data_IF_155009508705
#
_entry.id   IF_155009508705
#
_cell.length_a   1.000
_cell.length_b   1.000
_cell.length_c   1.000
_cell.angle_alpha   90.00
_cell.angle_beta   90.00
_cell.angle_gamma   90.00
#
_symmetry.space_group_name_H-M   'P 1'
#
loop_
_entity.id
_entity.type
_entity.pdbx_description
1 polymer ?
#
# COMPACT_ATOMS: atom_id res chain seq x y z
N UNK A 1 1.17 6.42 25.61
CA UNK A 1 1.47 8.00 24.53
C UNK A 1 0.89 8.85 25.29
N UNK A 2 1.57 9.91 25.82
CA UNK A 2 0.85 11.23 25.49
C UNK A 2 1.67 12.93 24.92
N UNK A 3 0.93 13.39 24.60
CA UNK A 3 1.32 14.61 23.82
C UNK A 3 1.47 15.63 24.75
N UNK A 4 2.10 16.40 25.19
CA UNK A 4 2.66 17.19 26.30
C UNK A 4 2.12 18.47 25.46
N UNK A 5 1.60 19.45 26.06
CA UNK A 5 1.42 20.85 26.05
C UNK A 5 2.28 22.20 25.01
N UNK A 6 3.36 20.94 24.92
CA UNK A 6 4.88 21.77 24.04
C UNK A 6 4.60 21.13 22.63
N UNK A 7 3.95 20.00 22.36
CA UNK A 7 3.85 19.22 20.96
C UNK A 7 4.69 18.02 21.19
N UNK A 8 5.77 17.71 22.06
CA UNK A 8 6.55 17.10 22.27
C UNK A 8 6.27 15.28 22.51
N UNK A 9 5.89 14.44 21.94
CA UNK A 9 5.88 13.24 21.72
C UNK A 9 6.91 12.52 23.15
N UNK A 10 5.87 12.17 24.19
CA UNK A 10 6.38 11.18 25.61
C UNK A 10 5.73 9.83 25.53
N UNK A 11 6.77 9.13 25.73
CA UNK A 11 6.28 7.44 26.33
C UNK A 11 6.41 7.67 27.84
N UNK A 12 5.71 7.52 28.71
CA UNK A 12 5.28 8.03 29.49
C UNK A 12 5.19 6.29 30.59
N UNK A 13 5.37 5.44 29.85
CA UNK A 13 5.21 4.05 30.13
C UNK A 13 6.60 3.30 30.32
N UNK A 14 7.95 3.83 30.62
CA UNK A 14 9.18 3.71 30.27
C UNK A 14 9.86 4.42 31.46
N UNK A 15 9.55 4.83 32.56
CA UNK A 15 10.78 4.48 33.50
C UNK A 15 12.01 3.71 33.61
N UNK A 16 13.24 4.40 32.78
CA UNK A 16 13.87 5.52 32.75
C UNK A 16 13.83 6.23 31.60
N UNK A 17 12.86 6.26 30.71
CA UNK A 17 13.20 6.02 29.55
C UNK A 17 12.19 7.35 29.06
N UNK A 18 11.04 7.78 29.74
CA UNK A 18 9.84 8.73 29.89
C UNK A 18 10.98 10.32 30.29
N UNK A 19 12.06 10.44 30.14
CA UNK A 19 13.29 11.27 30.35
C UNK A 19 13.94 11.57 29.07
N UNK A 20 13.98 10.75 28.57
CA UNK A 20 14.77 10.74 26.80
C UNK A 20 13.83 11.76 26.01
N UNK A 21 14.79 12.73 25.69
CA UNK A 21 13.47 13.22 24.51
C UNK A 21 14.40 12.64 23.35
N UNK A 22 13.34 11.96 22.55
CA UNK A 22 13.36 11.70 21.42
C UNK A 22 13.97 12.71 20.48
N UNK A 23 15.35 12.33 20.26
CA UNK A 23 16.20 13.23 19.13
C UNK A 23 16.25 12.04 17.93
N UNK A 24 15.42 12.51 16.68
CA UNK A 24 15.22 11.49 15.62
C UNK A 24 16.60 12.27 14.76
N UNK A 25 17.28 10.99 14.33
CA UNK A 25 18.86 11.57 13.11
C UNK A 25 18.17 10.90 11.67
N UNK A 26 18.88 11.55 10.81
CA UNK A 26 18.31 10.93 9.49
C UNK A 26 19.29 10.15 9.47
N UNK A 27 19.28 8.78 8.69
CA UNK A 27 20.11 8.07 8.38
C UNK A 27 20.21 8.21 7.01
N UNK A 28 19.46 8.07 6.50
CA UNK A 28 19.18 8.62 4.41
C UNK A 28 18.21 9.48 4.02
N UNK A 29 18.75 9.78 2.99
CA UNK A 29 17.09 10.35 2.21
C UNK A 29 17.74 10.16 0.40
N UNK A 30 17.00 10.29 0.13
CA UNK A 30 16.96 9.97 -1.76
C UNK A 30 15.60 10.92 -2.41
N UNK A 31 16.27 11.78 -2.79
CA UNK A 31 15.39 13.09 -4.27
C UNK A 31 15.78 12.26 -5.54
N UNK A 32 14.82 11.84 -5.99
CA UNK A 32 14.42 11.36 -7.52
C UNK A 32 13.35 11.97 -8.30
N UNK A 33 14.07 12.58 -9.09
CA UNK A 33 13.57 13.36 -10.31
C UNK A 33 12.51 12.94 -11.24
N UNK A 34 12.61 11.48 -11.07
CA UNK A 34 11.57 11.28 -11.74
C UNK A 34 9.83 11.35 -11.52
N UNK A 35 10.02 11.98 -9.72
CA UNK A 35 8.47 11.29 -8.87
C UNK A 35 7.98 12.78 -8.91
N UNK A 36 7.19 13.28 -8.65
CA UNK A 36 7.63 15.34 -8.16
C UNK A 36 6.44 15.19 -6.96
N UNK A 37 5.48 14.28 -5.58
CA UNK A 37 4.99 14.66 -4.41
C UNK A 37 4.69 13.63 -3.86
N UNK A 38 5.68 13.58 -3.30
CA UNK A 38 5.60 11.64 -2.31
C UNK A 38 4.76 11.74 -1.24
N UNK A 39 3.99 11.26 -1.39
CA UNK A 39 2.69 10.87 -0.20
C UNK A 39 2.96 10.33 0.71
N UNK A 40 2.86 8.81 0.51
CA UNK A 40 3.23 8.32 1.88
C UNK A 40 4.43 6.91 1.70
N UNK A 41 4.62 6.29 2.46
CA UNK A 41 5.60 5.06 2.29
C UNK A 41 5.43 4.29 3.34
N UNK A 42 4.91 2.69 2.50
CA UNK A 42 5.04 1.47 3.18
C UNK A 42 5.64 0.90 2.90
N UNK A 43 5.69 0.51 4.56
CA UNK A 43 6.85 -1.21 4.48
C UNK A 43 6.33 -2.24 4.29
N UNK A 44 7.07 -3.28 3.69
CA UNK A 44 6.53 -4.58 3.69
C UNK A 44 7.04 -5.54 4.58
N UNK A 45 6.30 -6.31 5.05
CA UNK A 45 6.23 -7.11 6.41
C UNK A 45 7.65 -7.38 7.21
N UNK A 46 8.71 -7.23 6.21
CA UNK A 46 9.78 -7.56 6.32
C UNK A 46 10.74 -6.38 6.86
N UNK A 47 10.22 -5.53 6.31
CA UNK A 47 11.02 -4.10 6.71
C UNK A 47 12.28 -3.73 5.19
N UNK A 48 12.49 -4.67 4.93
CA UNK A 48 13.67 -4.84 3.53
C UNK A 48 12.86 -4.02 2.43
N UNK A 49 11.39 -3.60 2.06
CA UNK A 49 11.16 -3.14 1.12
C UNK A 49 10.39 -2.04 1.58
N UNK A 50 10.49 -0.61 0.40
CA UNK A 50 9.50 0.39 0.86
C UNK A 50 8.80 0.87 -0.27
N UNK A 51 7.59 0.77 -0.41
CA UNK A 51 6.44 1.51 -1.73
C UNK A 51 6.39 2.77 -0.99
N UNK A 52 6.80 3.90 -1.87
CA UNK A 52 6.32 4.86 -1.92
C UNK A 52 5.58 5.33 -3.48
N UNK A 53 4.25 6.33 -2.69
CA UNK A 53 3.06 6.90 -3.41
C UNK A 53 3.24 8.18 -3.86
N UNK A 54 3.56 8.45 -5.00
CA UNK A 54 3.78 10.04 -5.48
C UNK A 54 1.96 10.12 -6.02
N UNK A 55 1.34 11.39 -5.15
CA UNK A 55 0.64 12.18 -5.86
C UNK A 55 0.71 12.80 -6.39
N UNK A 56 1.32 13.07 -7.91
CA UNK A 56 1.58 14.06 -8.10
C UNK A 56 0.26 15.15 -8.63
N UNK A 57 0.79 16.21 -8.32
CA UNK A 57 -0.49 17.91 -8.73
C UNK A 57 -1.21 17.21 -7.09
N UNK A 58 -1.14 16.53 -6.51
CA UNK A 58 -1.90 16.66 -5.17
C UNK A 58 -3.56 16.04 -5.74
N UNK A 59 -3.46 14.98 -6.59
CA UNK A 59 -4.79 13.75 -7.02
C UNK A 59 -5.72 14.54 -7.88
N UNK A 60 -5.69 15.72 -8.39
CA UNK A 60 -6.14 16.72 -9.00
C UNK A 60 -6.96 16.40 -10.60
N UNK A 61 -5.66 15.56 -11.45
CA UNK A 61 -5.46 15.99 -12.60
C UNK A 61 -5.09 14.62 -12.99
N UNK A 62 -5.82 13.97 -14.51
CA UNK A 62 -5.50 12.84 -15.02
C UNK A 62 -4.35 12.47 -15.53
N UNK A 63 -3.48 11.56 -14.60
CA UNK A 63 -2.24 11.33 -14.93
C UNK A 63 -1.98 9.67 -15.03
N UNK A 64 -3.18 9.09 -15.73
CA UNK A 64 -3.33 7.42 -15.83
C UNK A 64 -3.70 7.52 -17.16
N UNK A 65 -3.64 8.02 -18.09
CA UNK A 65 -3.62 8.26 -19.50
C UNK A 65 -3.05 7.15 -20.44
N UNK A 66 -3.19 6.30 -21.46
CA UNK A 66 -2.25 5.39 -22.34
C UNK A 66 -0.99 6.51 -23.06
N UNK A 67 -1.01 7.83 -23.18
CA UNK A 67 -0.19 9.10 -23.23
C UNK A 67 0.96 8.97 -22.52
N UNK A 68 0.61 9.43 -21.21
CA UNK A 68 1.12 9.62 -19.97
C UNK A 68 2.81 8.85 -20.24
N UNK A 69 3.57 9.75 -19.27
CA UNK A 69 4.89 8.78 -18.95
C UNK A 69 4.39 7.97 -17.79
N UNK A 70 4.95 6.63 -17.54
CA UNK A 70 4.60 5.95 -16.62
C UNK A 70 5.06 6.07 -15.40
N UNK A 71 6.53 6.90 -14.86
CA UNK A 71 6.49 7.46 -13.51
C UNK A 71 5.12 8.87 -13.12
N UNK A 72 4.67 9.46 -13.37
CA UNK A 72 3.69 10.42 -13.12
C UNK A 72 2.32 9.49 -12.54
N UNK A 73 2.77 10.15 -11.10
CA UNK A 73 2.12 9.85 -10.14
C UNK A 73 1.51 8.23 -9.95
N UNK A 74 2.58 7.26 -10.21
CA UNK A 74 2.98 6.27 -9.71
C UNK A 74 3.53 5.75 -8.51
N UNK A 75 3.83 4.51 -8.28
CA UNK A 75 4.81 3.89 -6.88
C UNK A 75 5.90 3.82 -7.27
N UNK A 76 6.84 4.30 -6.32
CA UNK A 76 8.30 4.07 -6.57
C UNK A 76 8.66 2.77 -5.20
N UNK A 77 9.47 1.79 -5.80
CA UNK A 77 9.83 0.85 -4.95
C UNK A 77 11.18 0.80 -4.46
N UNK A 78 11.54 0.70 -3.34
CA UNK A 78 12.93 0.92 -2.90
C UNK A 78 13.48 -0.48 -2.05
N UNK A 79 13.91 -0.97 -2.09
CA UNK A 79 14.64 -2.17 -1.50
C UNK A 79 15.66 -0.73 -0.05
N UNK A 80 15.53 -1.49 1.21
CA UNK A 80 16.05 -0.92 2.51
C UNK A 80 17.30 -1.89 2.62
N UNK A 81 18.19 -1.56 2.90
CA UNK A 81 19.68 -2.46 3.13
C UNK A 81 20.93 -1.71 4.17
N UNK A 82 20.72 -1.92 5.19
CA UNK A 82 21.77 -0.94 5.97
C UNK A 82 21.61 0.30 6.06
N UNK A 83 20.00 0.51 6.35
CA UNK A 83 19.39 1.81 6.63
C UNK A 83 19.84 2.64 5.29
N UNK A 84 19.98 1.96 4.24
CA UNK A 84 19.92 2.96 2.51
C UNK A 84 18.62 2.53 1.86
N UNK A 85 18.40 3.72 1.33
CA UNK A 85 17.32 3.24 -0.07
C UNK A 85 17.78 3.41 -1.15
N UNK A 86 17.42 2.44 -1.64
CA UNK A 86 17.80 1.81 -3.39
C UNK A 86 16.86 1.61 -4.16
N UNK A 87 16.68 2.36 -5.20
CA UNK A 87 15.42 2.75 -6.12
C UNK A 87 15.42 0.64 -6.91
N UNK A 88 14.46 0.20 -7.31
CA UNK A 88 14.41 -0.76 -7.70
C UNK A 88 13.36 -0.58 -8.73
N UNK A 89 12.39 -0.20 -9.10
CA UNK A 89 11.36 -0.06 -9.87
C UNK A 89 9.99 0.73 -9.95
N UNK A 90 8.70 1.21 -10.60
CA UNK A 90 8.40 1.49 -10.09
C UNK A 90 6.51 0.48 -10.88
N UNK A 91 5.79 1.05 -10.31
CA UNK A 91 4.00 0.45 -10.67
C UNK A 91 3.50 2.06 -10.66
N UNK A 92 2.29 1.28 -12.17
CA UNK A 92 2.09 2.64 -12.35
C UNK A 92 0.52 1.97 -13.08
N UNK A 93 -0.51 1.82 -12.76
CA UNK A 93 -2.22 1.22 -13.14
C UNK A 93 -1.93 0.79 -14.40
N UNK A 94 -1.99 -0.32 -14.41
CA UNK A 94 -1.89 -0.52 -16.02
C UNK A 94 -3.05 -0.69 -17.24
N UNK A 95 -4.26 -0.37 -16.82
CA UNK A 95 -5.27 0.35 -17.57
C UNK A 95 -5.56 1.43 -17.38
N UNK A 96 -5.34 2.38 -18.85
CA UNK A 96 -5.70 3.66 -19.24
C UNK A 96 -6.61 4.08 -19.09
N UNK A 97 -6.35 5.54 -18.20
CA UNK A 97 -7.66 6.40 -17.69
C UNK A 97 -8.18 7.45 -18.57
N UNK A 98 -9.65 7.58 -18.72
CA UNK A 98 -9.81 9.36 -19.65
C UNK A 98 -9.12 10.29 -19.03
N UNK A 99 -9.43 11.06 -19.56
CA UNK A 99 -9.31 12.53 -19.50
C UNK A 99 -10.12 13.41 -18.93
N UNK A 100 -11.34 12.13 -18.33
CA UNK A 100 -12.21 12.76 -17.25
C UNK A 100 -12.02 12.17 -15.45
N UNK A 101 -10.76 11.50 -15.33
CA UNK A 101 -10.30 10.76 -14.29
C UNK A 101 -9.08 11.14 -13.89
N UNK A 102 -9.61 12.01 -12.62
CA UNK A 102 -8.41 12.44 -11.90
C UNK A 102 -7.80 10.85 -11.54
N UNK A 103 -6.62 10.52 -11.49
CA UNK A 103 -5.93 9.69 -11.02
C UNK A 103 -4.15 9.53 -11.30
N UNK A 104 -4.03 9.20 -9.84
CA UNK A 104 -2.45 8.92 -9.45
C UNK A 104 -2.49 8.13 -8.08
N UNK A 105 -1.39 7.82 -7.68
CA UNK A 105 -0.99 6.80 -6.71
C UNK A 105 -1.42 7.51 -5.46
N UNK A 106 -2.28 6.93 -4.28
CA UNK A 106 -2.79 7.33 -3.45
C UNK A 106 -2.24 6.50 -2.00
N UNK A 107 -3.38 6.70 -1.00
CA UNK A 107 -3.23 5.61 -0.30
C UNK A 107 -3.62 4.12 -0.02
N UNK A 108 -2.83 3.39 1.03
CA UNK A 108 -2.88 1.65 0.93
C UNK A 108 -2.72 1.39 2.05
N UNK A 109 -2.56 0.01 2.02
CA UNK A 109 -2.34 -0.71 3.13
C UNK A 109 -1.70 -2.04 2.60
N UNK A 110 -0.78 -3.10 3.40
CA UNK A 110 -0.37 -4.29 3.55
C UNK A 110 -1.65 -5.13 3.23
N UNK A 111 -1.45 -6.44 2.72
CA UNK A 111 -2.80 -7.58 2.39
C UNK A 111 -0.96 -8.56 3.06
N UNK A 112 -1.74 -8.72 4.37
CA UNK A 112 -0.44 -9.49 4.82
C UNK A 112 -0.43 -11.44 4.31
N UNK A 113 0.58 -11.67 3.48
CA UNK A 113 0.09 -13.15 2.79
C UNK A 113 1.47 -13.99 3.06
N UNK A 114 2.19 -14.86 3.56
CA UNK A 114 3.20 -15.79 4.20
C UNK A 114 4.00 -15.41 2.99
N UNK A 115 5.32 -14.72 3.55
CA UNK A 115 6.08 -14.76 2.11
C UNK A 115 6.05 -14.09 0.77
N UNK A 116 4.82 -12.85 1.07
CA UNK A 116 4.58 -12.16 -0.15
C UNK A 116 4.07 -10.20 0.32
N UNK A 117 4.56 -10.04 -0.33
CA UNK A 117 4.40 -8.50 -0.49
C UNK A 117 3.46 -7.93 -1.44
N UNK A 118 2.15 -8.11 -0.69
CA UNK A 118 1.11 -7.68 -1.18
C UNK A 118 0.29 -6.23 -0.93
N UNK A 119 0.10 -5.29 -1.35
CA UNK A 119 -0.39 -3.66 -1.25
C UNK A 119 -1.55 -3.51 -1.89
N UNK A 120 -2.55 -3.38 -1.25
CA UNK A 120 -3.87 -2.88 -2.09
C UNK A 120 -4.00 -1.09 -1.48
N UNK A 121 -4.35 -0.30 -3.07
CA UNK A 121 -3.97 1.19 -2.84
C UNK A 121 -5.41 1.79 -3.95
N UNK A 122 -5.36 3.17 -3.51
CA UNK A 122 -6.38 3.68 -3.89
C UNK A 122 -5.81 4.10 -5.27
N UNK A 123 -6.33 4.48 -6.50
CA UNK A 123 -6.00 5.55 -7.43
C UNK A 123 -6.80 6.49 -8.05
N UNK A 124 -7.64 7.08 -6.83
CA UNK A 124 -8.88 8.13 -6.92
C UNK A 124 -9.91 7.41 -7.84
N UNK A 125 -10.09 8.22 -9.28
CA UNK A 125 -11.25 7.74 -10.12
C UNK A 125 -10.42 6.43 -10.77
N UNK A 126 -8.96 6.60 -11.08
CA UNK A 126 -8.82 5.27 -11.35
C UNK A 126 -8.90 3.77 -10.72
N UNK A 127 -9.27 3.94 -9.03
CA UNK A 127 -10.11 2.45 -8.50
C UNK A 127 -9.38 2.29 -7.64
N UNK A 128 -8.91 1.03 -7.70
CA UNK A 128 -8.38 -0.07 -6.94
C UNK A 128 -7.50 -0.77 -7.57
N UNK A 129 -6.30 -1.14 -7.00
CA UNK A 129 -5.32 -1.92 -7.06
C UNK A 129 -4.90 -3.05 -6.17
N UNK A 130 -4.70 -4.08 -5.94
CA UNK A 130 -3.77 -5.13 -5.27
C UNK A 130 -2.83 -5.28 -6.31
N UNK A 131 -1.37 -4.38 -5.39
CA UNK A 131 0.11 -5.18 -6.02
C UNK A 131 0.59 -6.14 -5.29
N UNK A 132 1.20 -6.98 -6.29
CA UNK A 132 2.06 -8.03 -5.70
C UNK A 132 3.68 -7.22 -5.91
N UNK A 133 4.30 -6.63 -5.47
CA UNK A 133 5.80 -6.43 -5.38
C UNK A 133 6.63 -7.37 -4.28
N UNK A 134 6.45 -8.62 -4.58
CA UNK A 134 7.48 -9.58 -4.03
C UNK A 134 8.87 -9.65 -4.92
N UNK A 135 8.59 -9.06 -5.92
CA UNK A 135 9.84 -9.47 -7.23
C UNK A 135 9.85 -7.78 -7.26
N UNK A 136 10.49 -7.22 -5.95
CA UNK A 136 10.82 -4.99 -6.34
C UNK A 136 10.81 -4.96 -7.65
N UNK A 137 11.77 -5.87 -8.66
CA UNK A 137 12.22 -5.49 -9.71
C UNK A 137 11.11 -5.17 -11.17
N UNK A 138 9.59 -6.27 -10.51
CA UNK A 138 8.80 -6.38 -11.45
C UNK A 138 7.55 -6.85 -11.03
N UNK A 139 7.16 -5.11 -10.44
CA UNK A 139 5.80 -5.41 -9.42
C UNK A 139 4.55 -5.97 -10.58
N UNK A 140 3.55 -6.69 -10.09
CA UNK A 140 2.36 -6.98 -11.00
C UNK A 140 0.82 -6.52 -10.68
N UNK A 141 0.14 -5.94 -10.98
CA UNK A 141 -1.18 -6.12 -10.50
C UNK A 141 -1.89 -7.53 -10.41
N UNK A 142 -2.46 -7.59 -9.76
CA UNK A 142 -3.20 -9.31 -9.06
C UNK A 142 -4.82 -8.92 -8.89
N UNK A 143 -5.23 -7.72 -8.64
CA UNK A 143 -6.28 -7.52 -8.94
C UNK A 143 -6.84 -6.24 -9.37
N UNK A 144 -8.30 -6.06 -9.17
CA UNK A 144 -8.31 -4.47 -9.65
C UNK A 144 -9.86 -4.28 -9.45
N UNK A 145 -10.43 -2.78 -9.18
CA UNK A 145 -11.46 -2.82 -9.06
C UNK A 145 -11.56 -0.99 -9.90
N UNK A 146 -12.51 -0.94 -11.04
CA UNK A 146 -12.58 0.42 -11.13
C UNK A 146 -13.84 0.48 -11.58
N UNK A 147 -14.72 1.67 -11.70
CA UNK A 147 -15.82 1.89 -12.03
C UNK A 147 -16.46 2.96 -13.22
N UNK A 148 -15.09 3.21 -13.88
CA UNK A 148 -15.17 4.95 -14.78
C UNK A 148 -15.28 5.96 -14.06
N UNK A 149 -15.48 7.38 -14.62
CA UNK A 149 -15.84 8.80 -14.21
C UNK A 149 -16.60 8.68 -13.55
N UNK A 150 -16.45 9.98 -12.88
CA UNK A 150 -17.74 9.88 -11.53
C UNK A 150 -18.82 10.93 -12.68
N UNK A 151 -17.89 11.82 -13.85
CA UNK A 151 -18.58 12.09 -14.93
C UNK A 151 -18.07 12.19 -16.04
N UNK A 152 -19.10 11.63 -17.20
CA UNK A 152 -18.56 11.01 -18.42
C UNK A 152 -17.85 12.69 -19.47
N UNK A 153 -18.46 13.89 -19.15
CA UNK A 153 -18.62 14.52 -19.82
C UNK A 153 -17.33 16.18 -18.92
N UNK A 154 -17.06 16.02 -17.90
CA UNK A 154 -16.18 16.72 -17.19
C UNK A 154 -15.58 16.28 -16.36
N UNK A 155 -14.50 16.50 -16.37
CA UNK A 155 -13.15 16.02 -14.93
C UNK A 155 -13.55 16.34 -13.61
N UNK A 156 -14.07 16.11 -12.99
CA UNK A 156 -14.71 16.20 -11.68
C UNK A 156 -13.91 14.98 -10.12
N UNK A 157 -13.25 15.89 -9.35
CA UNK A 157 -12.23 14.94 -8.54
C UNK A 157 -13.12 14.38 -7.48
N UNK A 158 -13.20 12.53 -7.77
CA UNK A 158 -13.55 12.11 -7.27
C UNK A 158 -12.93 10.12 -7.06
N UNK A 159 -13.55 9.55 -6.99
CA UNK A 159 -12.49 8.41 -6.79
C UNK A 159 -12.21 7.69 -5.36
N UNK A 160 -11.23 6.72 -5.30
CA UNK A 160 -10.93 6.30 -3.87
C UNK A 160 -10.08 7.02 -3.30
N UNK A 161 -10.32 7.48 -2.37
CA UNK A 161 -8.96 8.28 -1.43
C UNK A 161 -8.02 7.39 -0.70
N UNK A 162 -8.44 6.29 -0.14
CA UNK A 162 -7.38 5.31 0.56
C UNK A 162 -8.36 3.91 0.85
N UNK A 163 -7.17 3.18 0.76
CA UNK A 163 -7.84 1.39 0.71
C UNK A 163 -7.04 0.92 1.61
N UNK A 164 -7.71 0.22 2.76
CA UNK A 164 -7.30 -0.46 3.77
C UNK A 164 -7.63 -2.23 3.95
N UNK A 165 -6.74 -3.25 4.43
CA UNK A 165 -7.00 -4.04 4.26
C UNK A 165 -7.07 -4.21 5.87
N UNK A 166 -8.19 -4.61 6.29
CA UNK A 166 -9.17 -4.79 7.61
C UNK A 166 -9.50 -6.20 7.78
N UNK A 167 -9.16 -7.00 8.85
CA UNK A 167 -10.38 -8.37 9.57
C UNK A 167 -10.99 -9.34 7.69
N UNK A 168 -10.10 -9.79 6.80
CA UNK A 168 -10.85 -10.26 5.78
C UNK A 168 -11.23 -9.29 4.56
N UNK A 169 -11.08 -8.21 4.69
CA UNK A 169 -11.86 -6.85 3.64
C UNK A 169 -11.28 -5.98 3.37
N UNK A 170 -11.25 -5.46 2.10
CA UNK A 170 -10.46 -3.84 1.31
C UNK A 170 -11.80 -3.22 2.24
N UNK A 171 -11.41 -2.24 2.61
CA UNK A 171 -12.39 -0.89 3.11
C UNK A 171 -11.40 0.55 2.03
N UNK A 172 -12.26 1.09 1.30
CA UNK A 172 -11.70 1.91 0.73
C UNK A 172 -12.90 2.92 0.46
N UNK A 173 -12.45 4.22 1.10
CA UNK A 173 -13.70 5.48 0.71
C UNK A 173 -13.20 6.36 -0.56
N UNK A 174 -14.18 6.60 -1.03
CA UNK A 174 -14.77 7.30 -2.32
C UNK A 174 -15.15 8.66 -2.19
N UNK A 175 -14.19 9.60 -2.83
CA UNK A 175 -14.78 10.72 -2.60
C UNK A 175 -16.22 11.19 -2.66
N UNK A 176 -16.46 10.68 -3.80
CA UNK A 176 -17.91 11.35 -4.50
C UNK A 176 -19.36 10.38 -4.14
N UNK A 177 -19.09 8.76 -3.71
CA UNK A 177 -19.76 7.84 -3.87
C UNK A 177 -19.46 7.32 -2.62
N UNK A 178 -18.88 7.22 -1.48
CA UNK A 178 -19.16 7.16 -0.05
C UNK A 178 -18.17 6.19 0.36
N UNK A 179 -18.03 4.90 0.45
CA UNK A 179 -17.63 3.86 0.97
C UNK A 179 -17.90 2.25 0.15
N UNK A 180 -16.82 2.03 -0.14
CA UNK A 180 -16.96 0.18 -0.54
C UNK A 180 -16.18 -0.50 0.25
N UNK A 181 -16.42 -1.51 0.27
CA UNK A 181 -16.21 -2.64 0.97
C UNK A 181 -15.94 -4.29 0.13
N UNK A 182 -14.46 -4.47 -0.04
CA UNK A 182 -14.55 -5.44 -0.89
C UNK A 182 -14.28 -7.06 0.01
N UNK A 183 -14.20 -7.82 -0.68
CA UNK A 183 -13.50 -8.91 -0.65
C UNK A 183 -12.61 -9.44 -1.68
N UNK A 184 -11.62 -10.72 -1.61
CA UNK A 184 -10.35 -11.13 -2.45
C UNK A 184 -11.52 -11.76 -2.88
N UNK A 185 -11.23 -12.76 -4.15
CA UNK A 185 -11.88 -13.94 -4.72
C UNK A 185 -10.35 -14.42 -4.97
N UNK A 186 -10.42 -16.14 -4.83
CA UNK A 186 -9.08 -16.80 -5.42
C UNK A 186 -9.13 -16.76 -6.90
N UNK A 187 -7.65 -16.19 -7.20
CA UNK A 187 -7.86 -16.21 -8.93
C UNK A 187 -6.37 -17.39 -9.03
N UNK A 188 -5.32 -16.69 -10.38
CA UNK A 188 -4.52 -17.53 -10.87
C UNK A 188 -3.34 -16.75 -10.25
N UNK A 189 -3.43 -15.70 -9.44
CA UNK A 189 -2.82 -14.54 -9.30
C UNK A 189 -2.40 -15.01 -7.26
N UNK A 190 -3.89 -15.20 -7.17
CA UNK A 190 -3.91 -15.42 -5.44
C UNK A 190 -4.67 -16.48 -4.88
N UNK A 191 -4.41 -17.42 -4.09
CA UNK A 191 -4.76 -18.93 -3.79
C UNK A 191 -6.10 -18.47 -2.50
N UNK A 192 -6.94 -19.65 -2.19
CA UNK A 192 -8.00 -19.34 -1.47
C UNK A 192 -7.28 -19.49 0.11
N UNK A 193 -6.34 -20.33 0.05
CA UNK A 193 -5.39 -20.09 1.38
C UNK A 193 -4.18 -19.37 1.21
N UNK A 194 -3.84 -18.37 0.62
CA UNK A 194 -3.41 -17.22 0.95
C UNK A 194 -4.72 -16.11 1.11
N UNK A 195 -5.61 -16.14 0.55
CA UNK A 195 -6.71 -15.36 1.24
C UNK A 195 -6.72 -15.81 2.52
N UNK A 196 -7.12 -16.89 3.20
CA UNK A 196 -7.09 -17.22 4.53
C UNK A 196 -6.02 -16.73 5.17
N UNK A 197 -4.82 -17.02 4.58
CA UNK A 197 -3.24 -16.56 5.53
C UNK A 197 -3.68 -15.19 6.09
N UNK A 198 -3.93 -14.69 5.02
CA UNK A 198 -4.26 -12.83 4.85
C UNK A 198 -5.77 -12.57 6.40
N UNK A 199 -6.05 -13.33 6.32
CA UNK A 199 -7.28 -13.24 7.29
C UNK A 199 -6.60 -13.81 8.88
N UNK A 200 -5.59 -14.32 8.42
CA UNK A 200 -5.17 -15.27 9.57
C UNK A 200 -4.15 -14.83 10.53
N UNK A 201 -3.84 -13.55 9.77
CA UNK A 201 -2.37 -12.84 10.47
C UNK A 201 -2.33 -12.40 11.76
N UNK A 202 -1.38 -12.73 12.57
CA UNK A 202 -0.93 -12.41 13.79
C UNK A 202 -0.57 -11.42 14.05
N UNK A 203 -1.02 -10.23 14.97
CA UNK A 203 -0.56 -8.89 14.99
C UNK A 203 0.17 -8.69 16.57
N UNK A 204 1.23 -7.83 16.88
CA UNK A 204 1.65 -7.97 17.81
C UNK A 204 0.73 -7.13 19.04
N UNK A 205 0.50 -7.62 20.62
CA UNK A 205 -0.33 -7.35 21.50
C UNK A 205 -2.18 -7.00 21.17
N UNK A 206 -2.59 -7.87 19.79
CA UNK A 206 -3.72 -8.13 19.01
C UNK A 206 -4.09 -6.97 18.56
N UNK A 207 -3.58 -5.88 18.62
CA UNK A 207 -4.02 -4.75 18.17
C UNK A 207 -3.62 -4.37 16.96
N UNK A 208 -4.31 -4.41 15.37
CA UNK A 208 -4.19 -4.05 14.60
C UNK A 208 -4.98 -2.67 14.33
N UNK A 209 -3.50 -1.92 13.38
CA UNK A 209 -4.15 -0.67 13.10
C UNK A 209 -3.55 -0.57 11.41
N UNK A 210 -4.10 -0.72 10.12
CA UNK A 210 -3.13 -0.78 8.79
C UNK A 210 -2.08 0.73 8.81
N UNK A 211 -2.26 1.57 9.72
CA UNK A 211 -1.21 2.87 9.58
C UNK A 211 0.03 2.96 10.52
N UNK A 212 0.04 1.89 11.24
CA UNK A 212 0.85 1.39 12.16
C UNK A 212 2.50 0.26 11.49
N UNK A 213 1.99 -0.54 10.63
CA UNK A 213 3.31 -0.99 9.72
C UNK A 213 3.91 -2.56 10.50
N UNK A 214 3.11 -2.72 11.26
CA UNK A 214 3.52 -3.75 12.46
C UNK A 214 4.04 -4.54 11.65
N UNK A 215 5.15 -5.45 11.80
CA UNK A 215 5.54 -6.80 11.65
C UNK A 215 3.98 -7.76 12.51
N UNK A 216 3.76 -8.60 11.18
CA UNK A 216 2.76 -9.91 11.52
C UNK A 216 3.67 -11.19 11.24
N UNK A 217 2.87 -12.17 11.78
CA UNK A 217 3.33 -13.52 12.03
C UNK A 217 2.18 -14.31 11.59
N UNK A 218 2.27 -15.67 11.50
CA UNK A 218 1.47 -16.71 11.21
C UNK A 218 1.69 -18.27 11.83
N UNK A 219 0.48 -18.90 12.83
CA UNK A 219 0.59 -19.97 13.09
C UNK A 219 1.69 -20.85 12.17
N UNK A 220 2.23 -22.11 12.35
CA UNK A 220 2.70 -23.07 11.28
C UNK A 220 2.03 -23.45 10.25
N UNK A 221 0.91 -24.30 10.88
CA UNK A 221 -0.14 -24.76 10.40
C UNK A 221 -0.27 -24.10 8.75
N UNK A 222 -0.79 -22.87 9.22
CA UNK A 222 -1.43 -21.74 8.04
C UNK A 222 -0.04 -21.44 7.29
N UNK A 223 1.44 -21.17 7.15
CA UNK A 223 2.28 -21.12 6.44
C UNK A 223 2.37 -22.59 5.35
N UNK A 224 2.46 -23.83 6.13
CA UNK A 224 2.10 -25.44 5.23
C UNK A 224 1.45 -25.40 4.66
N UNK A 225 0.09 -24.54 4.88
CA UNK A 225 -1.06 -24.57 3.97
C UNK A 225 -1.26 -23.64 2.54
N UNK A 226 -0.38 -22.42 3.25
CA UNK A 226 0.04 -21.79 2.02
C UNK A 226 1.09 -22.15 0.99
N UNK A 227 2.14 -22.53 1.65
CA UNK A 227 3.20 -23.19 0.79
C UNK A 227 2.57 -24.33 0.01
N UNK A 228 2.03 -25.65 0.14
CA UNK A 228 1.13 -26.78 -0.39
C UNK A 228 0.27 -26.04 -1.72
N UNK A 229 -0.89 -24.90 -1.48
CA UNK A 229 -1.33 -24.25 -2.67
C UNK A 229 -0.31 -23.98 -3.13
N UNK A 230 0.66 -23.02 -3.50
CA UNK A 230 1.93 -22.53 -4.59
C UNK A 230 2.59 -24.06 -5.31
N UNK A 231 2.72 -25.00 -4.61
CA UNK A 231 3.19 -26.13 -4.75
C UNK A 231 2.39 -26.65 -6.09
N UNK A 232 1.27 -26.60 -5.83
CA UNK A 232 -0.02 -27.87 -6.32
C UNK A 232 -0.38 -26.89 -8.27
N UNK A 233 0.31 -25.23 -7.83
CA UNK A 233 0.02 -24.52 -9.14
C UNK A 233 1.77 -24.71 -10.05
N UNK A 234 2.72 -25.20 -9.83
CA UNK A 234 4.08 -25.05 -10.30
C UNK A 234 3.86 -26.46 -11.27
N UNK A 235 3.04 -27.14 -11.04
CA UNK A 235 2.80 -28.89 -11.89
C UNK A 235 1.48 -28.88 -12.76
#
# INVERSE_FOLDING_TARGET
MRVSKDNNVRLDALEPLAQRRLKPVRIDDVTDKGFAYWHSATFNNDGTKVLFTDEWGGGGRPRCQAGDPRNWGADAIYSLKDGKLSFDSLYKLPAPQSDKENCVAHNGSIIPVPGRDIFVQAWYQGGISVIDFTDADNPVEIAYFDRGPVDEEQLITGGHWSAYWYNGRIYATEIARGLDVFALEPSEFLTAEEIAAAEAAQYPDDVFNPQTQTQVTWPDDVITAVEASRKGREG
#
